data_IF_616103358356
#
_entry.id   IF_616103358356
#
_cell.length_a   1.000
_cell.length_b   1.000
_cell.length_c   1.000
_cell.angle_alpha   90.00
_cell.angle_beta   90.00
_cell.angle_gamma   90.00
#
_symmetry.space_group_name_H-M   'P 1'
#
loop_
_entity.id
_entity.type
_entity.pdbx_description
1 polymer ?
#
# COMPACT_ATOMS: atom_id res chain seq x y z
N UNK A 1 -18.12 18.34 19.26
CA UNK A 1 -16.86 19.24 20.06
C UNK A 1 -17.29 20.27 20.01
N UNK A 2 -17.98 21.18 19.24
CA UNK A 2 -18.34 22.83 19.87
C UNK A 2 -19.24 22.86 21.08
N UNK A 3 -20.30 21.99 21.11
CA UNK A 3 -21.29 21.61 22.07
C UNK A 3 -20.30 21.41 23.35
N UNK A 4 -19.60 20.14 23.09
CA UNK A 4 -18.76 20.00 24.27
C UNK A 4 -18.02 20.73 25.17
N UNK A 5 -17.45 21.96 24.40
CA UNK A 5 -16.79 23.15 24.97
C UNK A 5 -18.15 23.89 25.94
N UNK A 6 -19.00 23.62 25.84
CA UNK A 6 -20.12 24.61 26.13
C UNK A 6 -20.65 23.87 27.37
N UNK A 7 -20.17 22.78 27.71
CA UNK A 7 -20.44 21.66 29.04
C UNK A 7 -19.23 21.68 30.06
N UNK A 8 -18.37 22.30 29.33
CA UNK A 8 -17.01 22.70 30.71
C UNK A 8 -17.64 24.30 31.15
N UNK A 9 -17.72 24.43 32.49
CA UNK A 9 -18.16 25.54 33.06
C UNK A 9 -16.54 26.53 33.16
N UNK A 10 -15.41 25.95 32.65
CA UNK A 10 -14.10 26.65 32.99
C UNK A 10 -13.95 27.48 31.83
N UNK A 11 -14.65 27.38 30.35
CA UNK A 11 -14.53 28.05 29.67
C UNK A 11 -14.96 29.23 29.68
N UNK A 12 -14.79 30.40 28.97
CA UNK A 12 -15.80 31.46 28.86
C UNK A 12 -16.31 31.40 27.34
N UNK A 13 -17.69 31.79 27.81
CA UNK A 13 -18.65 32.32 26.49
C UNK A 13 -18.18 33.98 26.01
N UNK A 14 -17.55 34.72 26.54
CA UNK A 14 -16.90 35.60 25.68
C UNK A 14 -15.84 36.23 26.61
N UNK A 15 -14.82 35.65 25.84
CA UNK A 15 -14.91 35.81 24.00
C UNK A 15 -15.12 34.13 23.67
N UNK A 16 -16.31 33.44 22.79
CA UNK A 16 -16.58 32.43 22.26
C UNK A 16 -15.82 31.46 22.26
N UNK A 17 -15.27 30.26 22.71
CA UNK A 17 -15.05 29.27 22.15
C UNK A 17 -15.07 29.07 20.23
N UNK A 18 -13.93 28.22 19.73
CA UNK A 18 -14.39 28.01 18.54
C UNK A 18 -13.37 27.11 18.25
N UNK A 19 -13.83 26.06 16.94
CA UNK A 19 -13.69 25.09 16.31
C UNK A 19 -13.66 24.77 15.00
N UNK A 20 -12.40 24.68 14.45
CA UNK A 20 -11.93 24.72 13.14
C UNK A 20 -11.21 23.63 12.41
N UNK A 21 -11.79 23.31 11.20
CA UNK A 21 -10.70 22.18 10.44
C UNK A 21 -9.89 23.35 9.71
N UNK A 22 -9.06 22.18 10.28
CA UNK A 22 -7.35 22.92 9.67
C UNK A 22 -6.85 22.17 8.14
N UNK A 23 -7.36 20.87 8.09
CA UNK A 23 -6.55 20.19 7.25
C UNK A 23 -6.93 18.96 6.64
N UNK A 24 -7.13 18.03 5.98
CA UNK A 24 -7.47 16.48 5.79
C UNK A 24 -6.08 16.36 5.19
N UNK A 25 -5.22 15.55 6.36
CA UNK A 25 -4.08 14.93 5.94
C UNK A 25 -3.81 13.83 5.91
N UNK A 26 -2.91 12.99 5.44
CA UNK A 26 -3.04 11.51 4.93
C UNK A 26 -3.45 10.53 5.20
N UNK A 27 -3.50 10.44 6.35
CA UNK A 27 -4.76 9.58 7.32
C UNK A 27 -4.98 10.33 8.70
N UNK A 28 -5.41 11.49 8.47
CA UNK A 28 -6.17 12.11 9.67
C UNK A 28 -6.84 13.34 9.17
N UNK A 29 -7.85 13.37 10.24
CA UNK A 29 -8.50 14.84 10.05
C UNK A 29 -8.14 16.07 11.34
N UNK A 30 -7.07 17.09 10.38
CA UNK A 30 -6.71 17.55 11.50
C UNK A 30 -7.79 18.99 12.04
N UNK A 31 -7.95 18.98 13.53
CA UNK A 31 -8.93 20.10 13.75
C UNK A 31 -8.63 20.98 14.90
N UNK A 32 -8.73 21.83 14.93
CA UNK A 32 -7.98 23.09 15.72
C UNK A 32 -9.23 23.27 16.72
N UNK A 33 -9.27 23.63 17.96
CA UNK A 33 -9.94 23.75 19.17
C UNK A 33 -9.33 24.36 20.14
N UNK A 34 -10.02 26.11 19.84
CA UNK A 34 -9.70 26.78 20.62
C UNK A 34 -10.43 27.64 22.06
N UNK A 35 -10.05 28.07 22.70
CA UNK A 35 -11.15 28.10 24.06
C UNK A 35 -10.45 29.44 24.70
N UNK A 36 -11.24 29.95 25.66
CA UNK A 36 -10.50 30.69 26.56
C UNK A 36 -11.22 30.75 28.32
N UNK A 37 -10.11 31.11 29.18
CA UNK A 37 -10.10 30.54 30.59
C UNK A 37 -9.71 32.02 31.54
N UNK A 38 -10.66 32.66 32.55
CA UNK A 38 -10.02 33.48 33.26
C UNK A 38 -10.34 33.04 34.95
N UNK A 39 -9.49 32.98 35.77
CA UNK A 39 -7.66 33.85 35.72
C UNK A 39 -7.07 33.11 34.83
N UNK A 40 -6.29 33.85 33.87
CA UNK A 40 -5.21 32.89 33.13
C UNK A 40 -3.62 32.26 34.21
N UNK A 41 -4.15 31.46 35.23
CA UNK A 41 -2.94 31.13 36.19
C UNK A 41 -2.88 29.59 35.25
N UNK A 42 -1.39 29.27 35.38
CA UNK A 42 -0.90 28.21 34.40
C UNK A 42 -1.49 26.95 35.22
N UNK A 43 -2.04 26.84 36.29
CA UNK A 43 -2.86 25.66 37.01
C UNK A 43 -4.04 25.39 36.27
N UNK A 44 -4.63 26.75 35.90
CA UNK A 44 -6.14 26.70 35.66
C UNK A 44 -6.37 26.46 33.70
N UNK A 45 -4.51 26.64 33.47
CA UNK A 45 -4.59 26.68 32.22
C UNK A 45 -4.80 24.94 32.38
N UNK A 46 -3.86 24.83 32.33
CA UNK A 46 -3.29 22.87 32.56
C UNK A 46 -5.01 22.15 32.68
N UNK A 47 -5.84 22.17 33.67
CA UNK A 47 -6.67 21.39 34.30
C UNK A 47 -7.53 21.89 33.25
N UNK A 48 -7.92 22.95 32.92
CA UNK A 48 -8.72 23.46 31.45
C UNK A 48 -8.85 22.51 30.77
N UNK A 49 -7.37 22.06 30.00
CA UNK A 49 -6.85 21.36 29.05
C UNK A 49 -6.96 19.81 29.15
N UNK A 50 -7.10 19.59 30.63
CA UNK A 50 -7.29 18.15 30.17
C UNK A 50 -8.88 17.53 30.82
N UNK A 51 -9.97 18.92 31.07
CA UNK A 51 -10.97 18.63 31.05
C UNK A 51 -11.88 19.03 29.52
N UNK A 52 -11.32 19.92 29.21
CA UNK A 52 -11.54 19.83 27.16
C UNK A 52 -11.36 18.65 26.68
N UNK A 53 -10.14 17.78 26.42
CA UNK A 53 -9.38 16.87 26.04
C UNK A 53 -10.34 15.97 26.31
N UNK A 54 -10.29 15.61 27.98
CA UNK A 54 -11.46 14.74 28.18
C UNK A 54 -12.90 14.12 27.61
N UNK A 55 -13.27 15.72 28.02
CA UNK A 55 -14.71 15.88 27.46
C UNK A 55 -14.68 15.78 25.77
N UNK A 56 -13.80 16.25 25.13
CA UNK A 56 -14.09 16.20 23.38
C UNK A 56 -13.58 14.59 23.13
N UNK A 57 -12.41 13.71 23.79
CA UNK A 57 -12.62 12.79 23.56
C UNK A 57 -13.74 11.68 23.95
N UNK A 58 -14.51 12.02 25.04
CA UNK A 58 -15.74 10.92 25.41
C UNK A 58 -17.10 11.09 24.35
N UNK A 59 -17.27 12.51 23.75
CA UNK A 59 -17.96 12.74 22.82
C UNK A 59 -17.62 12.45 21.82
N UNK A 60 -16.85 12.51 21.21
CA UNK A 60 -15.82 11.79 19.98
C UNK A 60 -16.41 9.77 19.78
N UNK A 61 -16.29 9.54 20.95
CA UNK A 61 -15.86 7.83 21.14
C UNK A 61 -18.09 7.61 21.53
N UNK A 62 -18.22 8.44 21.94
CA UNK A 62 -19.64 8.05 22.26
C UNK A 62 -20.71 8.35 20.65
N UNK A 63 -20.40 8.90 20.25
CA UNK A 63 -20.79 9.51 18.74
C UNK A 63 -20.07 8.27 17.99
N UNK A 64 -19.17 7.54 18.34
CA UNK A 64 -18.60 6.16 17.26
C UNK A 64 -17.66 6.79 16.69
N UNK A 65 -17.06 7.55 17.16
CA UNK A 65 -15.57 8.70 16.12
C UNK A 65 -14.79 8.25 17.21
N UNK A 66 -13.51 7.27 16.58
CA UNK A 66 -12.15 7.07 17.11
C UNK A 66 -10.92 7.63 16.92
N UNK A 67 -10.09 7.62 17.21
CA UNK A 67 -8.72 8.06 16.66
C UNK A 67 -8.14 7.14 15.62
N UNK A 68 -7.55 7.76 14.62
CA UNK A 68 -7.13 7.06 13.59
C UNK A 68 -5.82 7.01 13.77
N UNK A 69 -5.44 5.65 13.61
CA UNK A 69 -3.63 5.40 13.48
C UNK A 69 -3.32 5.43 11.86
N UNK A 70 -1.89 5.84 12.01
CA UNK A 70 -1.76 5.79 10.62
C UNK A 70 -2.03 4.87 9.60
N UNK A 71 -2.35 5.21 8.41
CA UNK A 71 -3.63 4.37 7.76
C UNK A 71 -2.42 3.87 6.32
N UNK A 72 -2.17 2.79 6.03
CA UNK A 72 -1.11 2.54 4.24
C UNK A 72 -2.54 1.41 3.87
N UNK A 73 -2.48 1.50 2.39
CA UNK A 73 -2.72 0.88 1.44
C UNK A 73 -1.26 0.32 0.98
N UNK A 74 -1.63 -1.10 1.38
CA UNK A 74 -0.45 -2.12 0.89
C UNK A 74 -1.05 -3.02 -0.08
N UNK A 75 -0.82 -2.90 -1.25
CA UNK A 75 -1.25 -3.71 -2.94
C UNK A 75 -0.30 -4.60 -2.95
N UNK A 76 -0.80 -5.69 -3.29
CA UNK A 76 0.14 -6.88 -2.94
C UNK A 76 -0.42 -7.10 -4.13
N UNK A 77 0.58 -7.39 -5.66
CA UNK A 77 0.70 -7.97 -6.60
C UNK A 77 1.55 -9.51 -6.66
N UNK A 78 0.72 -10.73 -7.30
CA UNK A 78 1.04 -11.51 -7.71
C UNK A 78 2.11 -11.23 -9.19
N UNK A 79 3.01 -10.92 -9.07
CA UNK A 79 3.92 -10.79 -10.79
C UNK A 79 4.09 -12.05 -11.63
N UNK A 80 4.02 -13.00 -11.32
CA UNK A 80 3.94 -14.80 -11.36
C UNK A 80 3.07 -14.82 -12.54
N UNK A 81 2.00 -14.32 -12.51
CA UNK A 81 0.40 -14.96 -13.55
C UNK A 81 1.38 -13.82 -14.75
N UNK A 82 0.89 -14.45 -15.63
CA UNK A 82 0.70 -13.78 -17.36
C UNK A 82 -0.43 -13.05 -17.25
N UNK A 83 -1.41 -13.33 -16.55
CA UNK A 83 -2.47 -12.82 -16.67
C UNK A 83 -3.34 -11.98 -15.87
N UNK A 84 -3.04 -11.46 -14.73
CA UNK A 84 -3.33 -10.66 -13.61
C UNK A 84 -4.16 -9.90 -14.43
N UNK A 85 -5.43 -8.68 -14.52
CA UNK A 85 -5.84 -7.39 -14.83
C UNK A 85 -6.60 -7.61 -16.35
N UNK A 86 -6.68 -9.03 -16.51
CA UNK A 86 -7.08 -9.44 -17.79
C UNK A 86 -8.67 -10.13 -17.97
N UNK A 87 -9.16 -10.04 -17.09
CA UNK A 87 -10.36 -10.87 -16.92
C UNK A 87 -12.05 -10.03 -17.33
N UNK A 88 -11.48 -8.63 -17.74
CA UNK A 88 -12.50 -7.88 -18.03
C UNK A 88 -12.82 -7.30 -19.88
N UNK A 89 -12.59 -8.32 -20.44
CA UNK A 89 -11.82 -8.57 -21.53
C UNK A 89 -12.96 -8.29 -22.78
N UNK A 90 -14.11 -8.22 -22.63
CA UNK A 90 -15.81 -8.18 -23.61
C UNK A 90 -15.48 -6.45 -23.95
N UNK A 91 -14.82 -5.44 -23.31
CA UNK A 91 -15.22 -4.20 -23.75
C UNK A 91 -14.57 -2.96 -24.24
N UNK A 92 -13.17 -2.96 -24.35
CA UNK A 92 -12.58 -2.09 -24.44
C UNK A 92 -11.15 -2.10 -25.61
N UNK A 93 -11.07 -1.69 -27.15
CA UNK A 93 -10.01 -1.86 -27.60
C UNK A 93 -9.07 -1.11 -27.65
N UNK A 94 -7.95 -1.07 -27.38
CA UNK A 94 -6.64 -0.77 -27.93
C UNK A 94 -5.55 -0.14 -25.94
N UNK A 95 -4.86 -0.60 -26.21
CA UNK A 95 -3.79 -0.50 -25.12
C UNK A 95 -3.69 -0.89 -23.61
N UNK A 96 -3.20 -2.37 -23.41
CA UNK A 96 -2.48 -2.60 -22.41
C UNK A 96 -1.55 -3.87 -22.56
N UNK A 97 -0.69 -4.34 -23.60
CA UNK A 97 -0.17 -5.21 -23.73
C UNK A 97 0.67 -5.98 -23.16
N UNK A 98 0.76 -5.62 -22.17
CA UNK A 98 2.08 -6.39 -21.31
C UNK A 98 2.17 -5.89 -19.59
N UNK A 99 1.46 -4.88 -19.00
CA UNK A 99 2.05 -4.38 -17.89
C UNK A 99 0.80 -4.82 -16.96
N UNK A 100 1.26 -5.44 -15.84
CA UNK A 100 0.33 -5.90 -14.59
C UNK A 100 -0.29 -4.28 -14.06
N UNK A 101 0.07 -3.47 -13.38
CA UNK A 101 0.24 -2.12 -13.17
C UNK A 101 1.22 -1.03 -13.18
N UNK A 102 0.44 0.75 -13.74
CA UNK A 102 1.41 1.51 -13.29
C UNK A 102 2.08 2.26 -14.52
N UNK A 103 2.64 1.51 -15.07
CA UNK A 103 3.87 2.24 -16.33
C UNK A 103 3.26 2.08 -17.50
N UNK A 104 3.70 2.99 -18.65
CA UNK A 104 3.28 3.16 -19.77
C UNK A 104 4.14 1.82 -20.45
N UNK A 105 3.16 0.68 -21.54
CA UNK A 105 4.40 -0.34 -22.13
C UNK A 105 4.99 0.28 -23.35
N UNK A 106 6.42 0.30 -23.05
CA UNK A 106 7.26 0.33 -24.27
C UNK A 106 6.35 -0.38 -25.61
N UNK A 107 7.40 -0.54 -26.26
CA UNK A 107 6.51 -0.67 -28.25
C UNK A 107 7.15 -2.23 -28.34
N UNK A 108 7.99 -2.74 -27.15
CA UNK A 108 8.66 -4.07 -27.13
C UNK A 108 8.07 -5.18 -26.46
N UNK A 109 8.01 -6.24 -27.03
CA UNK A 109 7.55 -7.50 -26.64
C UNK A 109 8.11 -7.55 -25.32
N UNK A 110 7.14 -7.80 -24.25
CA UNK A 110 8.20 -7.60 -22.52
C UNK A 110 7.87 -9.13 -22.33
N UNK A 111 9.18 -9.88 -22.05
CA UNK A 111 9.21 -10.84 -21.38
C UNK A 111 8.37 -11.55 -20.40
N UNK A 112 8.27 -13.29 -20.73
CA UNK A 112 7.52 -13.59 -19.81
C UNK A 112 7.97 -13.41 -18.38
N UNK A 113 6.91 -13.87 -17.61
CA UNK A 113 7.97 -14.21 -15.86
C UNK A 113 8.17 -15.57 -15.81
N UNK A 114 9.50 -15.63 -15.39
CA UNK A 114 9.86 -16.90 -15.04
C UNK A 114 10.20 -16.87 -13.51
N UNK A 115 9.79 -18.44 -13.23
CA UNK A 115 10.22 -18.53 -11.91
C UNK A 115 11.67 -19.25 -12.06
N UNK A 116 12.08 -19.47 -10.64
CA UNK A 116 13.62 -19.47 -9.98
C UNK A 116 14.00 -20.87 -10.80
N UNK A 117 12.73 -22.01 -10.62
CA UNK A 117 12.82 -23.35 -10.72
C UNK A 117 12.78 -23.68 -12.30
N UNK A 118 12.32 -23.04 -12.99
CA UNK A 118 12.15 -23.33 -14.96
C UNK A 118 13.97 -22.74 -14.76
N UNK A 119 14.22 -21.67 -14.61
CA UNK A 119 15.58 -21.39 -14.96
C UNK A 119 16.61 -22.28 -14.67
N UNK A 120 16.40 -22.77 -12.90
CA UNK A 120 17.56 -23.71 -12.76
C UNK A 120 17.26 -25.64 -13.68
N UNK A 121 16.21 -25.91 -14.09
CA UNK A 121 16.08 -26.48 -15.18
C UNK A 121 16.30 -26.81 -16.53
N UNK A 122 16.00 -25.44 -16.99
CA UNK A 122 17.19 -25.13 -18.21
C UNK A 122 18.58 -24.69 -17.95
N UNK A 123 19.10 -24.31 -16.92
CA UNK A 123 20.41 -24.56 -16.66
C UNK A 123 21.16 -26.49 -16.24
N UNK A 124 19.94 -26.76 -16.01
CA UNK A 124 20.52 -28.94 -15.69
C UNK A 124 20.45 -29.14 -16.88
N UNK A 125 19.52 -28.86 -17.90
CA UNK A 125 19.19 -29.40 -19.11
C UNK A 125 20.21 -28.84 -20.06
N UNK A 126 20.86 -27.61 -20.41
CA UNK A 126 21.65 -27.61 -20.71
C UNK A 126 23.55 -28.33 -20.37
N UNK A 127 23.19 -28.84 -18.93
CA UNK A 127 24.53 -29.55 -18.62
C UNK A 127 24.43 -30.89 -18.75
N UNK A 128 23.50 -31.10 -19.78
CA UNK A 128 23.88 -32.31 -20.34
C UNK A 128 24.38 -32.57 -21.29
N UNK A 129 25.39 -33.26 -21.70
CA UNK A 129 26.19 -34.03 -22.54
C UNK A 129 25.56 -34.41 -23.95
N UNK A 130 25.47 -34.05 -25.24
CA UNK A 130 25.27 -34.39 -26.13
C UNK A 130 25.47 -35.97 -26.59
N UNK A 131 24.65 -36.74 -26.47
CA UNK A 131 25.23 -38.19 -26.80
C UNK A 131 25.45 -38.34 -28.02
N UNK A 132 26.84 -38.51 -28.18
CA UNK A 132 27.59 -38.30 -29.71
C UNK A 132 28.15 -39.76 -29.66
N UNK A 133 27.03 -40.95 -29.99
CA UNK A 133 26.91 -42.04 -29.92
C UNK A 133 27.99 -42.32 -31.58
N UNK A 134 28.88 -42.81 -31.39
CA UNK A 134 29.89 -42.93 -32.40
C UNK A 134 29.55 -44.18 -33.21
N UNK A 135 28.97 -44.28 -34.58
CA UNK A 135 28.86 -45.37 -35.47
C UNK A 135 30.56 -45.90 -36.15
N UNK A 136 31.40 -46.77 -35.51
CA UNK A 136 32.18 -46.97 -35.91
C UNK A 136 32.53 -48.19 -36.79
N UNK A 137 32.43 -47.79 -38.01
CA UNK A 137 32.29 -48.76 -38.99
C UNK A 137 33.60 -49.30 -39.53
N UNK A 138 33.95 -50.96 -39.44
CA UNK A 138 34.81 -51.45 -39.20
C UNK A 138 35.46 -51.65 -40.61
N UNK A 139 36.74 -51.50 -41.31
CA UNK A 139 37.26 -51.51 -42.37
C UNK A 139 37.05 -53.38 -42.65
N UNK A 140 37.32 -53.95 -43.86
CA UNK A 140 37.61 -55.09 -44.60
C UNK A 140 39.30 -55.17 -45.13
N UNK A 141 39.49 -55.87 -44.31
CA UNK A 141 40.87 -56.65 -44.72
C UNK A 141 40.64 -58.04 -46.17
N UNK A 142 41.50 -57.83 -46.77
CA UNK A 142 40.90 -59.05 -48.11
C UNK A 142 42.50 -59.30 -48.14
N UNK A 143 42.16 -60.86 -48.25
CA UNK A 143 43.13 -61.94 -48.60
C UNK A 143 43.79 -61.73 -49.09
N UNK A 144 45.38 -62.39 -48.82
CA UNK A 144 46.49 -62.49 -49.81
C UNK A 144 47.70 -63.39 -49.24
N UNK A 145 47.50 -64.53 -49.62
CA UNK A 145 48.12 -66.28 -49.57
C UNK A 145 47.98 -67.05 -48.70
#
# INVERSE_FOLDING_TARGET
MLEALHNVPEILKDPAPDVLLMELAESTVNIRVRWWINPPRRADDLASRDKVLSTIKKTLVENGIDLPFPTQQILFHDQTEETDGDVWRQAAPRLRSRQREGWPSGKGKVPKPRNIGDSLRLLAQERSPRDDNGKVDSPKAKDEN
#
